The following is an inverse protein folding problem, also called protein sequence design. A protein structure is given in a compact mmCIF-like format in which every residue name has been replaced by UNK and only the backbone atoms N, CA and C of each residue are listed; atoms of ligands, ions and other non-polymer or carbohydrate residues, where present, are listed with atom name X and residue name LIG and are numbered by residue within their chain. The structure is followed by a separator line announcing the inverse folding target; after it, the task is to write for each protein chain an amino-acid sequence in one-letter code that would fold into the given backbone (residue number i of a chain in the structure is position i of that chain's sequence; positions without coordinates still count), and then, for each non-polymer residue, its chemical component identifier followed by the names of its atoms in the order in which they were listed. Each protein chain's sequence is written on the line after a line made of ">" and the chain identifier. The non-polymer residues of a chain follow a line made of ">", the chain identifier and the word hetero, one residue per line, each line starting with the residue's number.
data_IF_597917740649
#
_entry.id   IF_597917740649
#
_cell.length_a   1.000
_cell.length_b   1.000
_cell.length_c   1.000
_cell.angle_alpha   90.00
_cell.angle_beta   90.00
_cell.angle_gamma   90.00
#
_symmetry.space_group_name_H-M   'P 1'
#
loop_
_entity.id
_entity.type
_entity.pdbx_description
1 polymer ?
#
# COMPACT_ATOMS: atom_id res chain seq x y z
N UNK A 1 -7.86 -27.76 42.66
CA UNK A 1 -8.83 -28.97 42.85
C UNK A 1 -9.54 -29.28 41.39
N UNK A 2 -9.36 -30.67 41.35
CA UNK A 2 -10.15 -31.11 40.06
C UNK A 2 -10.82 -32.40 40.73
N UNK A 3 -12.32 -32.33 40.47
CA UNK A 3 -13.30 -32.78 41.20
C UNK A 3 -13.58 -33.99 40.02
N UNK A 4 -13.03 -35.32 39.76
CA UNK A 4 -13.32 -36.34 38.84
C UNK A 4 -14.71 -36.80 39.01
N UNK A 5 -15.34 -36.81 39.38
CA UNK A 5 -16.48 -37.34 39.50
C UNK A 5 -17.58 -36.57 38.79
N UNK A 6 -17.48 -34.68 38.85
CA UNK A 6 -18.09 -33.48 38.30
C UNK A 6 -17.43 -33.23 37.02
N UNK A 7 -16.05 -33.63 36.90
CA UNK A 7 -15.55 -32.92 35.30
C UNK A 7 -15.01 -31.46 36.01
N UNK A 8 -15.23 -30.89 37.61
CA UNK A 8 -15.17 -29.59 37.29
C UNK A 8 -13.33 -29.42 37.87
N UNK A 9 -13.04 -28.24 36.98
CA UNK A 9 -11.81 -27.63 37.70
C UNK A 9 -12.01 -26.41 38.21
N UNK A 10 -11.28 -26.46 39.41
CA UNK A 10 -11.85 -25.06 40.57
C UNK A 10 -10.17 -24.90 41.21
N UNK A 11 -9.63 -23.50 40.85
CA UNK A 11 -8.09 -22.99 41.80
C UNK A 11 -7.74 -21.82 41.50
N UNK A 12 -7.15 -21.28 42.53
CA UNK A 12 -6.69 -19.62 42.21
C UNK A 12 -4.79 -20.18 41.81
N UNK A 13 -4.88 -19.00 41.58
CA UNK A 13 -3.74 -18.48 40.65
C UNK A 13 -3.37 -19.55 39.15
N UNK A 14 -4.46 -19.55 38.51
CA UNK A 14 -4.72 -20.35 37.49
C UNK A 14 -3.78 -20.01 36.34
N UNK A 15 -2.69 -20.55 35.42
CA UNK A 15 -2.28 -20.14 34.41
C UNK A 15 -2.23 -20.90 33.14
N UNK A 16 -2.86 -21.12 31.97
CA UNK A 16 -3.08 -21.62 30.77
C UNK A 16 -2.37 -20.75 29.73
N UNK A 17 -1.22 -22.10 29.42
CA UNK A 17 -0.75 -21.77 28.15
C UNK A 17 -1.60 -22.54 27.13
N UNK A 18 -2.02 -21.82 26.15
CA UNK A 18 -2.03 -22.52 24.25
C UNK A 18 -1.29 -22.19 23.57
N UNK A 19 -1.17 -23.65 22.97
CA UNK A 19 -0.16 -23.87 21.38
C UNK A 19 1.37 -23.47 22.17
N UNK A 20 1.66 -24.62 23.16
CA UNK A 20 2.76 -24.17 23.61
C UNK A 20 4.00 -24.77 22.85
N UNK A 21 5.17 -23.83 22.14
CA UNK A 21 5.83 -24.13 21.19
C UNK A 21 5.68 -23.51 20.11
N UNK A 22 4.45 -22.57 19.38
CA UNK A 22 4.04 -22.25 18.27
C UNK A 22 4.25 -20.76 18.41
N UNK A 23 4.43 -20.13 17.61
CA UNK A 23 4.58 -18.81 17.52
C UNK A 23 3.02 -17.82 17.96
N UNK A 24 1.66 -18.47 17.34
CA UNK A 24 0.43 -18.51 18.26
C UNK A 24 0.23 -18.99 19.94
N UNK A 25 1.40 -19.05 20.79
CA UNK A 25 1.46 -18.71 21.81
C UNK A 25 0.56 -18.05 22.85
N UNK A 26 -0.59 -18.03 23.18
CA UNK A 26 -1.53 -17.45 24.34
C UNK A 26 -0.94 -17.94 25.43
N UNK A 27 -1.15 -16.80 26.35
CA UNK A 27 -1.22 -17.01 27.91
C UNK A 27 -1.88 -16.85 28.45
N UNK A 28 -3.06 -17.31 29.46
CA UNK A 28 -4.09 -16.55 29.52
C UNK A 28 -3.89 -16.89 31.69
N UNK A 29 -4.09 -16.04 32.41
CA UNK A 29 -3.92 -15.98 33.90
C UNK A 29 -5.19 -15.47 34.52
N UNK A 30 -5.17 -16.38 35.43
CA UNK A 30 -6.51 -15.93 36.41
C UNK A 30 -6.12 -16.54 37.83
N UNK A 31 -6.51 -15.25 38.61
CA UNK A 31 -6.67 -15.28 40.39
C UNK A 31 -7.82 -15.95 40.98
N UNK A 32 -8.87 -16.77 40.02
CA UNK A 32 -9.57 -17.26 40.44
C UNK A 32 -10.38 -18.04 39.43
N UNK A 33 -10.64 -19.39 39.28
CA UNK A 33 -10.92 -20.13 38.08
C UNK A 33 -11.69 -20.87 38.20
N UNK A 34 -12.82 -21.33 37.93
CA UNK A 34 -14.04 -22.18 37.48
C UNK A 34 -14.72 -22.66 36.57
N UNK A 35 -14.06 -24.11 36.32
CA UNK A 35 -14.17 -24.58 34.91
C UNK A 35 -14.88 -26.12 34.68
N UNK A 36 -16.33 -25.90 34.32
CA UNK A 36 -17.33 -27.03 33.86
C UNK A 36 -16.45 -27.42 32.45
N UNK A 37 -16.07 -28.76 32.61
CA UNK A 37 -15.33 -29.79 31.30
C UNK A 37 -16.24 -30.65 31.18
N UNK A 38 -17.22 -30.66 31.28
CA UNK A 38 -18.39 -31.35 30.77
C UNK A 38 -19.21 -30.78 30.37
N UNK A 39 -19.66 -29.12 30.72
CA UNK A 39 -21.22 -28.38 30.20
C UNK A 39 -20.21 -27.59 29.04
N UNK A 40 -18.68 -27.38 29.26
CA UNK A 40 -17.68 -26.86 28.63
C UNK A 40 -18.11 -25.21 28.95
N UNK A 41 -18.27 -24.61 30.25
CA UNK A 41 -18.29 -23.29 30.73
C UNK A 41 -17.58 -23.45 31.49
N UNK A 42 -17.14 -22.04 31.80
CA UNK A 42 -16.10 -21.17 32.78
C UNK A 42 -16.79 -20.02 33.04
N UNK A 43 -15.98 -19.86 34.49
CA UNK A 43 -16.15 -18.58 35.48
C UNK A 43 -14.58 -18.28 35.70
N UNK A 44 -14.48 -16.65 35.54
CA UNK A 44 -12.91 -16.57 36.32
C UNK A 44 -12.86 -14.96 36.76
N UNK A 45 -11.96 -14.69 37.36
CA UNK A 45 -12.05 -13.94 38.07
C UNK A 45 -10.79 -13.23 38.07
N UNK A 46 -10.49 -11.81 38.20
CA UNK A 46 -9.20 -10.96 37.76
C UNK A 46 -8.35 -11.88 36.97
N UNK A 47 -8.24 -11.11 35.57
CA UNK A 47 -7.46 -11.86 34.54
C UNK A 47 -7.06 -10.92 33.77
N UNK A 48 -6.09 -11.91 33.01
CA UNK A 48 -4.97 -11.13 32.37
C UNK A 48 -4.13 -12.24 31.17
N UNK A 49 -5.08 -11.63 29.84
CA UNK A 49 -4.89 -12.84 28.39
C UNK A 49 -4.03 -11.92 27.64
N UNK A 50 -2.80 -12.77 27.69
CA UNK A 50 -1.49 -12.10 26.56
C UNK A 50 -1.66 -12.99 25.02
N UNK A 51 -2.01 -12.50 24.44
CA UNK A 51 -2.33 -12.63 23.00
C UNK A 51 -0.80 -13.16 22.52
N UNK A 52 -1.01 -13.99 21.17
CA UNK A 52 0.35 -14.12 20.31
C UNK A 52 0.59 -12.72 19.59
N UNK A 53 2.11 -12.37 19.58
CA UNK A 53 2.68 -11.25 18.85
C UNK A 53 2.22 -11.09 17.42
N UNK A 54 1.96 -12.29 16.81
CA UNK A 54 1.71 -12.48 15.68
C UNK A 54 0.42 -12.05 15.16
N UNK A 55 -0.46 -11.42 16.34
CA UNK A 55 -2.05 -11.95 16.09
C UNK A 55 -2.33 -10.24 15.06
N UNK A 56 -1.39 -9.87 15.21
CA UNK A 56 -1.31 -8.41 14.36
C UNK A 56 -0.23 -8.23 13.19
N UNK A 57 0.45 -9.03 13.16
CA UNK A 57 1.48 -9.24 12.32
C UNK A 57 2.51 -7.76 12.37
N UNK A 58 2.78 -7.34 13.57
CA UNK A 58 3.63 -6.45 13.79
C UNK A 58 4.17 -7.10 15.31
N UNK A 59 5.57 -7.26 15.11
CA UNK A 59 6.37 -7.93 15.78
C UNK A 59 6.97 -7.10 16.92
N UNK A 60 6.58 -6.04 16.87
CA UNK A 60 6.94 -4.88 18.40
C UNK A 60 5.22 -5.19 19.27
N UNK A 61 4.37 -5.57 18.93
CA UNK A 61 3.14 -5.13 19.71
C UNK A 61 3.01 -6.51 20.55
N UNK A 62 2.42 -6.37 21.91
CA UNK A 62 2.46 -7.17 23.26
C UNK A 62 0.44 -6.80 23.67
N UNK A 63 -0.20 -7.78 22.27
CA UNK A 63 -1.23 -7.63 22.56
C UNK A 63 -2.15 -8.25 23.88
N UNK A 64 -2.80 -7.53 24.90
CA UNK A 64 -3.28 -8.04 25.80
C UNK A 64 -4.79 -7.23 26.22
N UNK A 65 -5.56 -8.16 27.04
CA UNK A 65 -6.93 -8.36 27.51
C UNK A 65 -6.94 -8.09 29.24
N UNK A 66 -7.16 -7.62 29.83
CA UNK A 66 -7.06 -7.59 31.10
C UNK A 66 -8.95 -7.43 31.53
N UNK A 67 -9.48 -8.13 32.71
CA UNK A 67 -10.65 -7.79 32.70
C UNK A 67 -11.22 -8.57 34.13
N UNK A 68 -12.04 -7.82 35.46
CA UNK A 68 -12.46 -8.22 36.72
C UNK A 68 -13.22 -9.31 36.62
N UNK A 69 -13.80 -9.72 35.52
CA UNK A 69 -14.22 -11.34 35.54
C UNK A 69 -14.36 -11.65 34.12
N UNK A 70 -14.65 -12.78 33.67
CA UNK A 70 -15.28 -13.47 32.89
C UNK A 70 -15.72 -14.65 33.10
N UNK A 71 -16.73 -14.98 32.13
CA UNK A 71 -17.85 -16.48 31.78
C UNK A 71 -17.58 -16.46 30.42
N UNK A 72 -18.00 -17.71 30.32
CA UNK A 72 -18.05 -17.99 28.76
C UNK A 72 -18.82 -19.76 28.44
N UNK A 73 -18.56 -19.66 27.56
CA UNK A 73 -19.14 -21.27 27.06
C UNK A 73 -18.27 -21.21 25.58
N UNK A 74 -18.17 -22.34 24.83
CA UNK A 74 -17.91 -22.73 23.93
C UNK A 74 -17.72 -22.20 22.82
N UNK A 75 -18.70 -21.17 22.59
CA UNK A 75 -18.80 -20.28 21.88
C UNK A 75 -18.62 -19.03 22.30
N UNK A 76 -19.22 -18.32 23.09
CA UNK A 76 -19.30 -17.16 24.15
C UNK A 76 -18.05 -16.90 24.83
N UNK A 77 -17.74 -15.82 25.01
CA UNK A 77 -17.11 -15.27 25.92
C UNK A 77 -17.26 -14.05 26.85
N UNK A 78 -17.70 -13.67 27.94
CA UNK A 78 -18.13 -12.08 28.13
C UNK A 78 -17.20 -11.96 29.53
N UNK A 79 -16.47 -10.39 29.13
CA UNK A 79 -15.63 -9.71 30.36
C UNK A 79 -16.07 -9.10 30.36
N UNK A 80 -16.53 -8.46 31.75
CA UNK A 80 -16.82 -7.54 32.27
C UNK A 80 -15.38 -6.17 32.94
N UNK A 81 -15.59 -4.94 32.36
CA UNK A 81 -14.66 -4.09 33.10
C UNK A 81 -13.30 -4.74 31.88
N UNK A 82 -13.33 -5.21 30.79
CA UNK A 82 -12.50 -5.48 29.94
C UNK A 82 -11.42 -4.15 29.49
N UNK A 83 -10.42 -4.19 29.91
CA UNK A 83 -8.87 -3.20 29.08
C UNK A 83 -8.38 -3.88 28.18
N UNK A 84 -8.46 -3.19 26.71
CA UNK A 84 -7.60 -4.14 25.80
C UNK A 84 -6.16 -2.70 25.62
N UNK A 85 -5.08 -3.50 25.01
CA UNK A 85 -3.80 -2.52 24.19
C UNK A 85 -3.13 -3.37 23.71
N UNK A 86 -2.39 -2.87 22.37
CA UNK A 86 -1.52 -3.79 21.83
C UNK A 86 0.10 -3.30 22.14
N UNK A 87 -0.01 -2.35 22.68
CA UNK A 87 1.41 -1.27 23.39
C UNK A 87 2.43 -2.68 23.41
N UNK A 88 3.24 -1.97 23.37
CA UNK A 88 4.86 -2.76 24.60
C UNK A 88 4.34 -3.01 25.83
N UNK A 89 4.90 -3.93 26.45
CA UNK A 89 4.67 -4.44 28.22
C UNK A 89 5.81 -3.85 28.48
N UNK A 90 6.78 -3.40 28.08
CA UNK A 90 7.89 -2.22 28.65
C UNK A 90 7.38 -0.98 29.14
N UNK A 91 6.26 -0.71 28.26
CA UNK A 91 5.39 0.92 28.90
C UNK A 91 4.69 1.09 29.96
N UNK A 92 5.49 1.28 30.88
CA UNK A 92 4.98 1.57 32.00
C UNK A 92 3.22 2.22 32.57
N UNK A 93 3.26 3.30 31.43
CA UNK A 93 1.39 3.42 30.65
C UNK A 93 1.36 3.36 28.91
N UNK A 94 0.43 2.36 28.62
CA UNK A 94 0.74 2.13 27.30
C UNK A 94 0.19 3.33 26.61
N UNK A 95 0.82 4.09 25.38
CA UNK A 95 -0.24 5.11 24.99
C UNK A 95 -1.12 4.93 24.28
N UNK A 96 -1.56 3.51 24.21
CA UNK A 96 -3.36 4.48 23.97
C UNK A 96 -4.20 2.49 24.49
N UNK A 97 -5.48 2.65 25.31
CA UNK A 97 -6.42 1.49 25.66
C UNK A 97 -7.42 1.55 25.20
N UNK A 98 -8.23 0.92 25.10
CA UNK A 98 -9.39 0.45 24.92
C UNK A 98 -10.13 0.00 26.42
N UNK A 99 -10.70 1.02 27.16
CA UNK A 99 -11.74 0.69 28.41
C UNK A 99 -13.33 0.24 27.88
N UNK A 100 -14.00 -0.97 28.26
CA UNK A 100 -15.01 -1.20 28.13
C UNK A 100 -15.87 -2.00 29.21
N UNK A 101 -17.47 -1.88 29.51
CA UNK A 101 -17.64 -2.16 30.44
C UNK A 101 -18.55 -3.55 30.21
N UNK A 102 -18.52 -3.83 28.94
CA UNK A 102 -18.54 -5.29 28.41
C UNK A 102 -18.01 -5.54 27.05
N UNK A 103 -17.25 -6.81 27.23
CA UNK A 103 -16.84 -7.11 25.98
C UNK A 103 -17.70 -8.60 25.75
N UNK A 104 -18.01 -8.78 24.75
CA UNK A 104 -18.46 -9.79 24.33
C UNK A 104 -17.98 -10.75 22.96
N UNK A 105 -16.89 -11.66 23.40
CA UNK A 105 -15.94 -12.31 21.86
C UNK A 105 -17.27 -13.52 21.77
N UNK A 106 -17.58 -13.18 20.21
CA UNK A 106 -18.79 -14.02 19.29
C UNK A 106 -17.64 -14.82 18.76
N UNK A 107 -17.28 -16.39 18.68
CA UNK A 107 -16.41 -16.94 18.11
C UNK A 107 -17.04 -17.79 16.94
N UNK A 108 -18.49 -17.88 16.77
CA UNK A 108 -19.05 -18.26 15.70
C UNK A 108 -18.72 -17.24 14.64
N UNK A 109 -19.26 -15.88 14.99
CA UNK A 109 -19.07 -14.46 14.18
C UNK A 109 -17.69 -14.11 13.65
N UNK A 110 -16.83 -14.62 14.61
CA UNK A 110 -15.67 -14.50 14.92
C UNK A 110 -15.60 -12.85 15.05
N UNK A 111 -16.07 -12.59 16.16
CA UNK A 111 -15.79 -10.68 16.25
C UNK A 111 -16.10 -10.37 17.79
N UNK A 112 -15.19 -9.93 18.35
CA UNK A 112 -15.48 -8.89 19.68
C UNK A 112 -15.96 -8.17 19.82
N UNK A 113 -17.44 -7.79 20.50
CA UNK A 113 -18.14 -6.47 20.15
C UNK A 113 -17.72 -5.96 21.91
N UNK A 114 -17.68 -4.60 21.76
CA UNK A 114 -17.39 -3.44 22.98
C UNK A 114 -18.65 -2.67 23.04
N UNK A 115 -18.82 -3.02 24.41
CA UNK A 115 -20.12 -2.28 25.37
C UNK A 115 -19.48 -1.25 25.92
N UNK A 116 -20.23 0.70 25.98
CA UNK A 116 -20.06 1.48 26.55
C UNK A 116 -18.66 1.38 26.88
N UNK A 117 -17.88 1.86 25.53
CA UNK A 117 -16.13 1.23 25.82
C UNK A 117 -15.71 3.10 25.21
N UNK A 118 -14.70 3.12 25.81
CA UNK A 118 -13.69 4.57 25.77
C UNK A 118 -12.55 4.16 25.07
N UNK A 119 -11.94 4.90 24.29
CA UNK A 119 -10.43 4.65 23.90
C UNK A 119 -9.90 6.06 24.56
N UNK A 120 -8.89 5.32 25.02
CA UNK A 120 -7.96 6.22 26.05
C UNK A 120 -6.99 6.60 25.52
N UNK A 121 -5.77 8.14 25.39
CA UNK A 121 -4.48 7.93 25.53
C UNK A 121 -3.70 8.32 26.51
N UNK A 122 -3.04 7.78 26.90
CA UNK A 122 -2.33 8.13 28.40
C UNK A 122 -2.99 8.08 29.43
N UNK A 123 -4.06 7.42 30.20
CA UNK A 123 -4.91 6.91 30.26
C UNK A 123 -6.26 8.27 30.44
N UNK A 124 -6.02 9.27 29.72
CA UNK A 124 -7.42 10.00 29.33
C UNK A 124 -8.03 9.66 28.33
N UNK A 125 -9.47 9.68 28.84
CA UNK A 125 -10.42 9.49 27.83
C UNK A 125 -10.69 10.26 26.44
N UNK A 126 -10.93 10.01 25.34
CA UNK A 126 -10.76 10.72 24.56
C UNK A 126 -11.93 10.59 23.59
N UNK A 127 -12.39 9.15 22.99
CA UNK A 127 -13.24 8.42 22.30
C UNK A 127 -14.34 7.81 22.84
N UNK A 128 -15.87 8.29 23.07
CA UNK A 128 -16.36 7.36 23.63
C UNK A 128 -17.12 6.57 22.23
N UNK A 129 -17.32 5.43 22.73
CA UNK A 129 -18.02 4.55 21.77
C UNK A 129 -19.27 3.25 22.35
N UNK A 130 -20.69 3.71 22.11
CA UNK A 130 -21.64 2.56 22.92
C UNK A 130 -21.50 1.52 22.24
N UNK A 131 -21.10 1.34 21.12
CA UNK A 131 -20.85 -0.38 20.75
C UNK A 131 -20.21 0.01 19.60
N UNK A 132 -19.18 -1.22 19.57
CA UNK A 132 -18.31 -1.35 18.28
C UNK A 132 -18.20 -2.52 18.32
N UNK A 133 -17.75 -3.25 17.25
CA UNK A 133 -17.03 -4.52 17.39
C UNK A 133 -15.28 -4.83 16.73
N UNK A 134 -14.54 -5.29 17.46
CA UNK A 134 -13.28 -5.37 16.51
C UNK A 134 -13.69 -6.79 15.85
N UNK A 135 -12.94 -7.26 14.73
CA UNK A 135 -12.38 -9.03 14.25
C UNK A 135 -11.87 -9.76 15.58
N UNK A 136 -11.94 -10.75 15.47
CA UNK A 136 -11.23 -12.02 16.09
C UNK A 136 -9.36 -12.06 15.65
N UNK A 137 -8.88 -12.11 16.13
CA UNK A 137 -7.73 -11.91 15.80
C UNK A 137 -7.07 -13.36 14.74
N UNK A 138 -8.13 -14.45 14.66
CA UNK A 138 -8.15 -15.82 13.56
C UNK A 138 -8.69 -15.20 12.22
N UNK A 139 -9.15 -14.29 12.16
CA UNK A 139 -9.95 -13.51 10.98
C UNK A 139 -8.57 -12.84 9.84
N UNK A 140 -8.50 -13.59 8.85
CA UNK A 140 -7.68 -13.14 7.98
C UNK A 140 -8.07 -11.67 7.29
N UNK A 141 -9.63 -11.19 7.11
CA UNK A 141 -10.05 -10.19 6.69
C UNK A 141 -11.65 -10.05 7.38
N UNK A 142 -11.45 -9.17 7.69
CA UNK A 142 -12.91 -8.72 8.70
C UNK A 142 -12.69 -6.58 8.75
N UNK A 143 -13.82 -6.30 8.53
CA UNK A 143 -14.25 -4.91 8.83
C UNK A 143 -13.98 -4.33 10.19
N UNK A 144 -13.72 -3.52 10.55
CA UNK A 144 -13.26 -3.12 12.21
C UNK A 144 -12.14 -1.73 12.12
N UNK A 145 -12.22 -1.50 13.87
CA UNK A 145 -11.20 -0.48 13.96
C UNK A 145 -10.08 -0.75 13.60
N UNK A 146 -9.08 0.00 13.09
CA UNK A 146 -7.05 -0.14 12.80
C UNK A 146 -7.00 0.85 13.71
N UNK A 147 -5.34 0.14 14.79
CA UNK A 147 -4.50 0.71 15.60
C UNK A 147 -4.74 2.48 15.29
N UNK A 148 -5.36 2.66 16.53
CA UNK A 148 -5.64 4.55 16.81
C UNK A 148 -3.92 5.38 16.07
N UNK A 149 -3.64 6.05 16.00
CA UNK A 149 -2.26 7.10 16.22
C UNK A 149 -2.22 8.63 16.44
N UNK A 150 -1.71 8.97 17.16
CA UNK A 150 -1.55 10.61 17.71
C UNK A 150 -0.33 10.78 16.62
N UNK A 151 -0.15 11.71 15.93
CA UNK A 151 0.39 12.10 14.91
C UNK A 151 0.81 13.90 15.47
N UNK A 152 1.81 14.17 14.99
CA UNK A 152 2.03 15.79 15.68
C UNK A 152 2.35 16.73 14.01
N UNK A 153 1.96 17.96 13.98
CA UNK A 153 2.10 18.54 12.32
C UNK A 153 2.61 19.87 13.10
N UNK A 154 3.52 20.37 12.63
CA UNK A 154 4.30 21.74 13.11
C UNK A 154 3.40 22.72 12.87
N UNK A 155 2.37 22.60 11.99
CA UNK A 155 1.65 23.66 11.58
C UNK A 155 0.00 23.57 12.58
N UNK A 156 -0.34 22.52 12.68
CA UNK A 156 -1.37 22.27 12.88
C UNK A 156 -2.22 21.27 14.36
N UNK A 157 -0.61 21.18 15.06
CA UNK A 157 -0.81 20.71 16.55
C UNK A 157 -0.49 18.98 16.13
N UNK A 158 -1.44 18.22 17.22
CA UNK A 158 -1.68 17.08 17.24
C UNK A 158 -2.43 16.69 16.64
N UNK A 159 -2.77 15.48 16.12
CA UNK A 159 -3.79 14.65 15.30
C UNK A 159 -4.33 13.73 15.69
N UNK A 160 -5.24 13.25 15.83
CA UNK A 160 -5.62 12.33 16.23
C UNK A 160 -6.45 11.09 15.06
N UNK A 161 -5.45 10.51 14.83
CA UNK A 161 -6.32 9.23 13.97
C UNK A 161 -6.55 7.91 13.99
N UNK A 162 -8.08 7.64 13.53
CA UNK A 162 -8.93 6.58 14.14
C UNK A 162 -9.29 6.01 12.64
N UNK A 163 -8.53 5.06 12.10
CA UNK A 163 -8.55 4.36 10.80
C UNK A 163 -9.40 3.13 11.14
N UNK A 164 -10.48 2.71 9.92
CA UNK A 164 -12.13 2.49 10.07
C UNK A 164 -11.64 1.44 8.60
N UNK A 165 -10.98 -0.06 9.03
CA UNK A 165 -10.99 -0.94 7.86
C UNK A 165 -12.03 -1.59 7.49
N UNK A 166 -13.32 -1.40 5.91
CA UNK A 166 -14.65 -1.70 5.56
C UNK A 166 -13.87 -3.09 4.72
N UNK A 167 -14.74 -4.11 4.75
CA UNK A 167 -14.42 -5.22 3.90
C UNK A 167 -15.85 -5.02 3.19
N UNK A 168 -15.46 -4.74 1.82
CA UNK A 168 -17.01 -4.08 1.11
C UNK A 168 -17.26 -5.97 0.41
N UNK A 169 -16.28 -6.45 -0.04
CA UNK A 169 -16.82 -7.72 -1.12
C UNK A 169 -15.25 -8.80 -0.60
N UNK A 170 -15.24 -9.72 -1.01
CA UNK A 170 -13.54 -10.55 -1.23
C UNK A 170 -12.44 -9.81 -1.76
N UNK A 171 -13.18 -9.16 -2.92
CA UNK A 171 -12.30 -8.62 -3.75
C UNK A 171 -12.10 -7.19 -3.93
N UNK A 172 -12.93 -6.82 -2.60
CA UNK A 172 -13.05 -4.94 -2.64
C UNK A 172 -12.92 -4.42 -1.00
N UNK A 173 -12.13 -3.50 -0.45
CA UNK A 173 -12.37 -3.26 0.66
C UNK A 173 -12.30 -1.14 0.45
N UNK A 174 -12.61 -0.58 1.57
CA UNK A 174 -12.42 0.77 1.87
C UNK A 174 -11.56 1.14 3.06
N UNK A 175 -10.46 1.08 3.29
CA UNK A 175 -10.02 1.96 4.66
C UNK A 175 -10.55 3.76 4.62
N UNK A 176 -11.17 3.96 5.39
CA UNK A 176 -11.57 4.75 6.01
C UNK A 176 -10.96 5.54 7.04
N UNK A 177 -9.76 6.59 6.64
CA UNK A 177 -9.01 7.43 7.73
C UNK A 177 -8.92 8.88 7.99
N UNK A 178 -10.00 9.25 8.96
CA UNK A 178 -10.42 10.28 9.72
C UNK A 178 -9.22 10.96 10.53
N UNK A 179 -8.73 12.25 10.31
CA UNK A 179 -7.96 12.53 10.99
C UNK A 179 -8.25 14.00 11.28
N UNK A 180 -8.27 14.47 12.95
CA UNK A 180 -8.45 15.44 14.04
C UNK A 180 -7.58 16.01 14.39
N UNK A 181 -7.25 17.40 13.83
CA UNK A 181 -6.41 18.23 14.39
C UNK A 181 -6.40 19.00 15.33
N UNK A 182 -5.57 19.29 16.26
CA UNK A 182 -5.74 20.39 18.05
C UNK A 182 -6.53 21.84 17.17
N UNK A 183 -6.19 22.54 16.18
CA UNK A 183 -6.78 23.07 15.96
C UNK A 183 -8.21 23.26 15.07
N UNK A 184 -8.94 22.08 15.45
CA UNK A 184 -10.06 21.68 15.31
C UNK A 184 -10.21 21.53 13.56
N UNK A 185 -9.37 21.62 12.74
CA UNK A 185 -9.07 21.18 11.53
C UNK A 185 -9.96 19.24 11.28
N UNK A 186 -10.26 18.96 10.45
CA UNK A 186 -10.38 17.39 9.80
C UNK A 186 -9.83 17.01 8.55
N UNK A 187 -9.63 16.00 8.33
CA UNK A 187 -9.24 15.63 7.13
C UNK A 187 -10.16 13.89 7.30
N UNK A 188 -10.64 13.88 5.84
CA UNK A 188 -10.75 12.77 5.65
C UNK A 188 -10.56 11.57 4.43
N UNK A 189 -9.54 11.01 4.72
CA UNK A 189 -8.73 10.27 3.87
C UNK A 189 -9.25 8.78 3.84
N UNK A 190 -9.59 8.53 2.36
CA UNK A 190 -10.17 7.39 2.13
C UNK A 190 -9.16 6.40 1.18
N UNK A 191 -8.80 5.12 1.62
CA UNK A 191 -8.38 4.17 0.59
C UNK A 191 -9.20 3.15 0.18
N UNK A 192 -9.14 3.30 -1.22
CA UNK A 192 -10.14 2.12 -1.52
C UNK A 192 -9.32 0.96 -2.75
N UNK A 193 -9.31 -0.21 -2.50
CA UNK A 193 -8.77 -1.50 -2.77
C UNK A 193 -9.67 -2.17 -3.96
N UNK A 194 -8.99 -2.84 -4.81
CA UNK A 194 -10.01 -3.80 -5.83
C UNK A 194 -9.14 -4.59 -6.56
N UNK A 195 -9.46 -5.94 -6.38
CA UNK A 195 -8.56 -6.77 -7.04
C UNK A 195 -8.91 -8.03 -7.53
N UNK A 196 -9.29 -8.10 -8.70
CA UNK A 196 -10.31 -9.32 -9.44
C UNK A 196 -9.16 -10.06 -10.11
N UNK A 197 -9.18 -11.16 -10.79
CA UNK A 197 -8.18 -12.10 -11.55
C UNK A 197 -7.69 -11.13 -12.85
N UNK A 198 -8.38 -9.73 -13.27
CA UNK A 198 -7.63 -9.36 -14.36
C UNK A 198 -7.18 -7.57 -14.29
N UNK A 199 -7.46 -7.29 -12.74
CA UNK A 199 -7.64 -5.77 -12.46
C UNK A 199 -6.91 -6.02 -11.03
N UNK A 200 -6.17 -5.19 -10.76
CA UNK A 200 -5.66 -4.56 -9.77
C UNK A 200 -5.96 -2.99 -9.31
N UNK A 201 -6.80 -2.38 -8.31
CA UNK A 201 -7.23 -0.71 -8.52
C UNK A 201 -7.06 -0.51 -7.06
N UNK A 202 -5.69 0.18 -6.79
CA UNK A 202 -6.01 1.37 -5.34
C UNK A 202 -6.54 3.13 -5.90
N UNK A 203 -7.27 3.60 -5.18
CA UNK A 203 -7.60 4.74 -5.18
C UNK A 203 -7.56 5.28 -4.05
N UNK A 204 -6.52 6.53 -3.43
CA UNK A 204 -6.46 7.03 -2.13
C UNK A 204 -7.16 8.55 -2.47
N UNK A 205 -7.88 8.86 -1.48
CA UNK A 205 -8.54 10.10 -1.76
C UNK A 205 -8.75 10.94 -0.47
N UNK A 206 -8.73 12.18 -0.16
CA UNK A 206 -8.91 12.85 0.69
C UNK A 206 -9.82 14.12 0.49
N UNK A 207 -10.78 14.78 1.40
CA UNK A 207 -11.16 15.89 1.89
C UNK A 207 -11.18 16.31 3.21
N UNK A 208 -10.85 17.84 2.72
CA UNK A 208 -11.17 18.88 4.13
C UNK A 208 -11.87 19.89 3.32
N UNK A 209 -12.70 20.77 4.76
CA UNK A 209 -12.99 21.83 4.43
C UNK A 209 -12.71 22.96 5.68
N UNK A 210 -13.27 24.33 5.58
CA UNK A 210 -12.72 25.28 5.76
C UNK A 210 -11.18 25.76 6.02
N UNK A 211 -10.40 25.35 5.33
CA UNK A 211 -8.89 25.85 5.05
C UNK A 211 -8.72 27.39 5.20
N UNK A 212 -8.41 28.40 5.79
CA UNK A 212 -8.00 30.01 5.25
C UNK A 212 -7.16 30.41 4.08
N UNK A 213 -7.03 30.31 3.12
CA UNK A 213 -5.57 30.97 2.41
C UNK A 213 -5.26 32.23 3.10
N UNK A 214 -5.69 32.96 3.42
CA UNK A 214 -5.27 34.44 3.87
C UNK A 214 -5.85 34.21 4.83
N UNK A 215 -5.19 35.25 6.13
CA UNK A 215 -5.82 35.87 7.62
C UNK A 215 -7.41 36.05 7.84
N UNK A 216 -7.13 37.32 6.95
CA UNK A 216 -8.52 38.39 6.24
C UNK A 216 -9.42 37.70 5.20
N UNK A 217 -9.23 36.43 4.92
CA UNK A 217 -10.38 36.17 3.61
C UNK A 217 -11.36 35.02 4.66
N UNK A 218 -12.41 35.62 4.26
CA UNK A 218 -13.95 34.64 4.49
C UNK A 218 -14.04 33.54 3.95
N UNK A 219 -13.75 33.48 3.00
CA UNK A 219 -14.21 32.12 1.89
C UNK A 219 -13.33 31.03 2.41
N UNK A 220 -13.78 29.80 2.57
CA UNK A 220 -13.28 28.30 3.25
C UNK A 220 -13.16 27.48 2.18
N UNK A 221 -12.11 27.45 2.31
CA UNK A 221 -11.61 26.54 0.98
C UNK A 221 -11.89 24.77 0.99
N UNK A 222 -12.49 24.15 0.06
CA UNK A 222 -12.38 22.72 0.32
C UNK A 222 -10.97 22.49 -0.52
N UNK A 223 -9.90 21.65 0.29
CA UNK A 223 -8.73 20.50 -0.48
C UNK A 223 -8.72 19.19 -0.36
N UNK A 224 -8.11 18.90 -1.65
CA UNK A 224 -8.85 17.21 -1.89
C UNK A 224 -7.66 16.66 -3.07
N UNK A 225 -7.06 15.88 -3.06
CA UNK A 225 -6.33 15.07 -3.69
C UNK A 225 -7.04 13.61 -4.10
N UNK A 226 -6.70 13.00 -4.93
CA UNK A 226 -7.29 11.64 -5.76
C UNK A 226 -5.98 11.67 -6.46
N UNK A 227 -5.49 10.60 -5.81
CA UNK A 227 -4.59 9.41 -6.23
C UNK A 227 -5.13 7.98 -6.92
N UNK A 228 -4.81 7.47 -8.29
CA UNK A 228 -5.16 6.03 -8.69
C UNK A 228 -4.18 5.38 -9.11
N UNK A 229 -4.01 4.22 -9.19
CA UNK A 229 -3.52 3.19 -9.71
C UNK A 229 -4.07 1.96 -10.12
N UNK A 230 -4.37 1.48 -11.40
CA UNK A 230 -5.28 0.68 -11.96
C UNK A 230 -4.42 -0.34 -12.70
N UNK A 231 -3.81 -1.24 -12.62
CA UNK A 231 -3.02 -2.20 -13.84
C UNK A 231 -4.62 -3.08 -14.08
N UNK A 232 -4.57 -3.53 -15.19
CA UNK A 232 -5.63 -4.55 -16.09
C UNK A 232 -4.44 -5.38 -16.70
N UNK A 233 -5.22 -6.77 -16.68
CA UNK A 233 -3.94 -8.10 -17.25
C UNK A 233 -5.33 -8.06 -18.40
N UNK A 234 -4.65 -7.67 -20.16
CA UNK A 234 -6.08 -7.98 -21.24
C UNK A 234 -6.24 -9.08 -21.33
N UNK A 235 -4.88 -9.90 -21.12
CA UNK A 235 -5.05 -11.54 -21.12
C UNK A 235 -5.78 -11.43 -22.97
N UNK A 236 -4.53 -10.99 -23.49
CA UNK A 236 -4.27 -11.36 -25.34
C UNK A 236 -4.07 -12.69 -25.81
N UNK A 237 -4.31 -13.44 -26.56
CA UNK A 237 -4.08 -14.57 -26.69
C UNK A 237 -2.89 -14.60 -27.90
N UNK A 238 -2.11 -15.38 -27.23
CA UNK A 238 -0.28 -15.02 -28.39
C UNK A 238 0.59 -14.26 -28.05
N UNK A 239 0.04 -13.68 -26.56
CA UNK A 239 1.04 -12.27 -25.74
C UNK A 239 1.48 -13.44 -24.07
N UNK A 240 3.14 -13.02 -23.75
CA UNK A 240 3.52 -13.48 -22.49
C UNK A 240 3.13 -12.31 -21.84
N UNK A 241 2.84 -11.15 -21.99
CA UNK A 241 2.28 -10.20 -21.27
C UNK A 241 1.35 -9.15 -21.86
N UNK A 242 0.36 -8.92 -21.53
CA UNK A 242 -0.47 -7.62 -22.38
C UNK A 242 -1.66 -7.01 -21.01
N UNK A 243 -0.82 -5.73 -21.16
CA UNK A 243 -1.14 -5.20 -19.47
C UNK A 243 -1.07 -3.69 -19.89
N UNK A 244 -2.43 -2.92 -19.32
CA UNK A 244 -2.24 -1.87 -19.33
C UNK A 244 -2.86 -1.28 -17.86
N UNK A 245 -1.57 0.34 -17.49
CA UNK A 245 -1.23 0.53 -16.43
C UNK A 245 -2.02 2.23 -16.44
N UNK A 246 -2.90 2.27 -15.68
CA UNK A 246 -3.63 4.08 -15.41
C UNK A 246 -3.23 4.14 -14.42
N UNK A 247 -2.44 5.04 -13.85
CA UNK A 247 -2.06 6.18 -12.99
C UNK A 247 -2.54 7.82 -12.87
N UNK A 248 -3.15 8.12 -11.72
CA UNK A 248 -3.68 9.38 -12.02
C UNK A 248 -3.57 10.22 -10.61
N UNK A 249 -2.51 10.99 -10.25
CA UNK A 249 -2.52 11.97 -9.35
C UNK A 249 -2.78 13.23 -9.28
N UNK A 250 -3.95 14.08 -8.51
CA UNK A 250 -3.91 15.39 -8.42
C UNK A 250 -4.14 15.66 -7.37
N UNK A 251 -3.65 17.26 -6.99
CA UNK A 251 -4.28 17.93 -6.08
C UNK A 251 -4.67 18.76 -5.97
N UNK A 252 -5.29 19.34 -5.28
CA UNK A 252 -5.81 20.97 -5.68
C UNK A 252 -5.39 22.31 -5.20
N UNK A 253 -3.94 21.79 -4.46
CA UNK A 253 -3.48 22.96 -3.53
C UNK A 253 -1.90 21.61 -3.47
N UNK A 254 -0.98 23.09 -3.97
CA UNK A 254 0.74 22.59 -3.38
C UNK A 254 1.01 21.81 -2.44
N UNK A 255 0.55 22.51 -1.41
CA UNK A 255 1.08 22.70 0.22
C UNK A 255 0.24 21.79 0.68
N UNK A 256 -1.12 21.02 0.00
CA UNK A 256 -2.14 19.94 0.86
C UNK A 256 -1.94 19.06 1.42
N UNK A 257 -0.79 18.30 0.78
CA UNK A 257 -0.46 17.01 1.42
C UNK A 257 0.90 17.43 2.46
N UNK A 258 1.35 18.32 2.56
CA UNK A 258 2.41 18.49 3.82
C UNK A 258 1.50 19.10 4.34
N UNK A 259 0.94 19.96 4.40
CA UNK A 259 0.32 20.66 5.63
C UNK A 259 -0.82 19.75 6.49
N UNK A 260 -1.40 18.94 5.88
CA UNK A 260 -1.92 17.60 6.55
C UNK A 260 -0.93 16.75 6.97
N UNK A 261 0.00 16.34 6.46
CA UNK A 261 1.05 15.17 6.48
C UNK A 261 0.65 13.74 6.21
N UNK A 262 0.16 14.07 4.69
CA UNK A 262 -0.90 13.09 4.40
C UNK A 262 -0.32 11.82 3.88
N UNK A 263 -0.16 10.89 3.44
CA UNK A 263 1.00 9.20 3.32
C UNK A 263 -0.42 9.22 2.46
N UNK A 264 0.67 8.73 1.17
CA UNK A 264 -0.50 7.17 0.28
C UNK A 264 0.29 6.55 0.27
N UNK A 265 0.09 5.20 -0.59
CA UNK A 265 0.38 4.28 -1.21
C UNK A 265 1.30 4.24 -2.63
N UNK A 266 0.38 4.96 -3.28
CA UNK A 266 0.82 6.12 -4.21
C UNK A 266 1.44 6.80 -4.55
N UNK A 267 2.13 7.55 -3.41
CA UNK A 267 3.34 8.37 -3.37
C UNK A 267 4.30 7.84 -3.42
N UNK A 268 5.84 7.55 -4.16
CA UNK A 268 7.05 7.11 -4.05
C UNK A 268 7.64 8.47 -4.54
N UNK A 269 8.66 8.33 -3.19
CA UNK A 269 9.82 9.17 -3.14
C UNK A 269 9.42 11.21 -2.96
N UNK A 270 9.79 11.66 -3.57
CA UNK A 270 9.47 13.25 -3.52
C UNK A 270 7.87 13.89 -4.09
N UNK A 271 7.26 13.86 -2.85
CA UNK A 271 5.34 14.24 -2.81
C UNK A 271 5.63 15.92 -3.68
N UNK A 272 6.78 16.16 -4.28
CA UNK A 272 6.42 17.74 -4.96
C UNK A 272 6.84 17.44 -7.00
N UNK A 273 6.60 16.16 -7.07
CA UNK A 273 6.05 15.65 -8.47
C UNK A 273 4.91 14.86 -8.37
N UNK A 274 3.82 15.01 -9.33
CA UNK A 274 2.68 14.41 -9.29
C UNK A 274 3.00 13.74 -11.07
N UNK A 275 2.64 12.33 -10.69
CA UNK A 275 2.54 12.03 -12.25
C UNK A 275 1.19 11.07 -12.50
N UNK A 276 0.99 11.68 -13.81
CA UNK A 276 -0.43 11.05 -14.66
C UNK A 276 0.26 9.84 -15.90
N UNK A 277 -0.26 8.58 -15.79
CA UNK A 277 0.49 8.27 -16.90
C UNK A 277 -0.76 7.30 -17.56
N UNK A 278 -0.93 7.13 -18.82
CA UNK A 278 -1.15 5.83 -19.25
C UNK A 278 0.17 5.06 -19.86
N UNK A 279 0.06 3.55 -19.71
CA UNK A 279 1.29 2.84 -20.01
C UNK A 279 0.23 1.24 -20.61
N UNK A 280 0.96 0.95 -21.64
CA UNK A 280 0.62 -0.08 -22.62
C UNK A 280 1.85 -1.03 -22.46
N UNK A 281 1.51 -2.24 -22.23
CA UNK A 281 3.14 -3.11 -22.25
C UNK A 281 1.92 -4.77 -23.19
N UNK A 282 2.59 -4.41 -24.24
CA UNK A 282 2.77 -6.10 -25.07
C UNK A 282 3.83 -7.09 -25.25
N UNK A 283 4.12 -8.00 -24.71
CA UNK A 283 5.43 -8.93 -24.83
C UNK A 283 4.73 -10.41 -25.51
N UNK A 284 5.58 -10.90 -26.39
CA UNK A 284 5.56 -11.90 -27.12
C UNK A 284 6.67 -13.10 -26.93
N UNK A 285 7.30 -13.90 -27.22
CA UNK A 285 8.25 -14.70 -27.60
C UNK A 285 9.43 -13.83 -28.70
N UNK A 286 8.65 -13.38 -29.78
CA UNK A 286 9.47 -13.15 -30.47
C UNK A 286 9.89 -11.25 -30.11
N UNK A 287 8.56 -10.64 -29.68
CA UNK A 287 8.77 -9.04 -30.02
C UNK A 287 8.38 -8.40 -28.23
N UNK A 288 8.87 -7.00 -28.41
CA UNK A 288 8.26 -6.48 -27.06
C UNK A 288 7.69 -5.22 -27.34
N UNK A 289 6.69 -4.55 -26.59
CA UNK A 289 6.38 -3.30 -27.22
C UNK A 289 5.69 -2.65 -25.65
N UNK A 290 6.35 -1.51 -25.63
CA UNK A 290 5.32 -0.51 -24.63
C UNK A 290 5.00 0.65 -25.42
N UNK A 291 4.16 1.55 -24.87
CA UNK A 291 3.76 2.75 -25.22
C UNK A 291 3.12 3.65 -24.13
N UNK A 292 3.28 4.69 -23.63
CA UNK A 292 3.19 5.78 -22.22
C UNK A 292 3.01 7.11 -23.39
N UNK A 293 1.64 7.24 -22.45
CA UNK A 293 1.81 8.86 -22.92
C UNK A 293 1.46 9.43 -20.90
N UNK A 294 2.17 10.36 -20.91
CA UNK A 294 2.34 10.84 -19.51
C UNK A 294 2.04 12.02 -19.40
N UNK A 295 1.68 12.86 -18.27
CA UNK A 295 2.13 14.39 -17.49
C UNK A 295 2.53 14.10 -15.98
N UNK A 296 3.95 15.28 -15.87
CA UNK A 296 4.53 15.47 -14.68
C UNK A 296 4.14 16.57 -14.14
N UNK A 297 3.57 16.82 -12.72
CA UNK A 297 3.13 17.81 -12.54
C UNK A 297 4.23 18.56 -11.09
N UNK A 298 4.72 19.56 -11.44
CA UNK A 298 6.03 19.73 -9.98
C UNK A 298 4.97 21.06 -9.21
N UNK A 299 4.90 20.62 -8.06
CA UNK A 299 4.15 21.24 -7.24
C UNK A 299 5.01 22.60 -6.64
N UNK A 300 6.24 22.66 -6.47
CA UNK A 300 6.93 23.83 -6.46
C UNK A 300 7.16 25.12 -7.11
N UNK A 301 6.48 24.62 -8.70
CA UNK A 301 6.75 25.48 -9.72
C UNK A 301 4.62 26.20 -10.25
N UNK A 302 5.57 27.54 -10.56
CA UNK A 302 3.81 28.29 -10.48
C UNK A 302 3.58 28.56 -11.76
N UNK A 303 4.76 28.59 -12.40
CA UNK A 303 4.68 29.00 -13.80
C UNK A 303 4.38 27.73 -15.48
N UNK A 304 4.85 28.78 -16.62
CA UNK A 304 4.39 27.48 -17.61
C UNK A 304 5.06 26.37 -17.64
N UNK A 305 6.71 25.96 -16.98
CA UNK A 305 7.24 25.29 -16.69
C UNK A 305 7.06 23.90 -15.21
N UNK A 306 5.71 24.19 -14.85
CA UNK A 306 4.54 23.46 -13.88
C UNK A 306 5.24 21.75 -14.59
N UNK A 307 4.29 22.20 -15.66
CA UNK A 307 4.03 20.29 -16.30
C UNK A 307 4.76 20.53 -17.34
N UNK A 308 5.12 18.78 -17.41
CA UNK A 308 5.54 18.50 -18.43
C UNK A 308 4.91 16.93 -19.63
N UNK A 309 5.03 16.84 -20.32
CA UNK A 309 3.89 15.96 -21.02
C UNK A 309 4.82 14.90 -21.52
N UNK A 310 4.81 14.00 -21.63
CA UNK A 310 4.97 12.80 -22.81
C UNK A 310 3.89 12.73 -23.71
N UNK A 311 4.15 12.79 -25.44
CA UNK A 311 3.19 12.55 -26.36
C UNK A 311 3.11 11.42 -27.45
N UNK A 312 3.02 10.89 -27.48
CA UNK A 312 3.67 9.46 -26.64
C UNK A 312 5.40 9.24 -26.57
N UNK A 313 5.37 8.26 -25.86
CA UNK A 313 7.01 7.56 -25.91
C UNK A 313 6.72 6.49 -26.48
N UNK A 314 7.54 5.27 -26.65
CA UNK A 314 7.00 3.89 -27.03
C UNK A 314 8.38 3.36 -27.46
N UNK A 315 8.69 1.88 -26.93
CA UNK A 315 9.83 1.07 -27.29
C UNK A 315 9.32 0.23 -27.66
N UNK A 316 9.77 -0.52 -28.25
CA UNK A 316 9.85 -1.45 -30.18
C UNK A 316 10.93 -2.46 -29.88
N UNK A 317 11.07 -3.90 -29.75
CA UNK A 317 12.17 -5.13 -30.00
C UNK A 317 12.21 -6.15 -30.48
N UNK A 318 12.30 -6.33 -31.81
CA UNK A 318 12.41 -7.43 -32.41
C UNK A 318 13.42 -8.34 -32.71
N UNK A 319 13.58 -9.68 -32.44
CA UNK A 319 14.61 -10.60 -32.55
C UNK A 319 13.94 -11.39 -33.76
N UNK A 320 14.72 -11.16 -34.72
CA UNK A 320 15.04 -12.67 -35.83
C UNK A 320 16.14 -13.41 -36.00
N UNK A 321 15.52 -14.26 -36.44
CA UNK A 321 16.54 -15.85 -36.59
C UNK A 321 17.16 -15.27 -38.09
N UNK A 322 18.20 -15.65 -38.30
CA UNK A 322 18.66 -15.75 -40.19
C UNK A 322 19.35 -16.83 -40.30
N UNK A 323 19.18 -18.47 -40.51
CA UNK A 323 20.07 -19.24 -40.73
C UNK A 323 20.83 -19.16 -41.90
N UNK A 324 20.38 -18.53 -43.08
CA UNK A 324 21.22 -18.84 -44.40
C UNK A 324 22.20 -17.57 -43.68
N UNK A 325 22.08 -16.63 -43.10
CA UNK A 325 22.99 -15.47 -42.88
C UNK A 325 23.90 -15.93 -41.46
N UNK A 326 23.95 -17.12 -41.00
CA UNK A 326 24.63 -17.65 -39.93
C UNK A 326 24.64 -16.79 -38.90
N UNK A 327 23.37 -16.09 -38.43
CA UNK A 327 23.23 -15.18 -37.20
C UNK A 327 21.48 -14.38 -36.51
N UNK A 328 21.94 -13.77 -36.17
CA UNK A 328 20.60 -12.95 -35.75
C UNK A 328 20.82 -11.36 -35.39
N UNK A 329 19.75 -11.08 -35.99
CA UNK A 329 19.23 -9.71 -35.78
C UNK A 329 18.29 -8.97 -34.71
N UNK A 330 18.83 -8.01 -33.97
CA UNK A 330 17.99 -7.51 -32.91
C UNK A 330 17.72 -6.23 -33.41
N UNK A 331 16.22 -5.94 -33.79
CA UNK A 331 15.76 -4.48 -34.44
C UNK A 331 15.29 -4.04 -32.98
N UNK A 332 15.63 -2.99 -32.56
CA UNK A 332 15.50 -2.03 -31.54
C UNK A 332 14.82 -0.61 -32.08
N UNK A 333 13.17 -0.05 -31.78
CA UNK A 333 13.08 0.91 -32.06
C UNK A 333 12.53 1.66 -31.11
N UNK A 334 12.88 3.59 -30.43
CA UNK A 334 12.63 3.59 -29.69
C UNK A 334 11.97 5.55 -29.98
N UNK A 335 10.62 5.97 -29.90
CA UNK A 335 10.10 7.18 -29.61
C UNK A 335 9.94 8.12 -29.27
N UNK A 336 9.92 9.26 -28.79
CA UNK A 336 10.17 9.89 -27.88
C UNK A 336 9.50 11.49 -28.28
N UNK A 337 8.71 11.88 -27.33
CA UNK A 337 7.67 13.00 -27.98
C UNK A 337 7.16 13.91 -26.70
N UNK A 338 7.93 14.75 -25.95
CA UNK A 338 7.82 15.41 -25.06
C UNK A 338 7.27 16.97 -25.27
N UNK A 339 7.07 17.40 -24.77
CA UNK A 339 6.05 18.73 -24.89
C UNK A 339 6.65 19.61 -22.91
N UNK A 340 7.41 20.82 -22.75
CA UNK A 340 7.70 21.38 -21.91
C UNK A 340 7.55 22.97 -21.64
N UNK A 341 7.16 23.59 -20.73
CA UNK A 341 7.21 24.84 -20.61
C UNK A 341 6.04 25.16 -22.09
N UNK A 342 5.17 24.56 -22.04
CA UNK A 342 3.69 25.09 -23.27
C UNK A 342 4.45 25.36 -24.08
N UNK A 343 5.23 25.29 -24.86
CA UNK A 343 6.20 25.71 -26.22
C UNK A 343 7.30 25.22 -26.45
N UNK A 344 8.37 24.38 -25.83
CA UNK A 344 9.47 23.68 -25.77
C UNK A 344 8.84 22.45 -26.22
N UNK A 345 8.96 21.57 -27.40
CA UNK A 345 8.19 20.38 -28.20
C UNK A 345 10.11 19.49 -28.50
N UNK A 346 10.32 18.56 -27.82
CA UNK A 346 11.45 17.93 -28.28
C UNK A 346 10.79 16.25 -28.93
N UNK A 347 11.17 15.95 -30.15
CA UNK A 347 10.92 14.66 -30.36
C UNK A 347 12.06 14.13 -31.64
N UNK A 348 12.25 12.60 -30.66
CA UNK A 348 13.23 11.83 -31.29
C UNK A 348 12.89 9.93 -31.38
N UNK A 349 13.77 9.82 -32.26
CA UNK A 349 13.09 8.71 -33.11
C UNK A 349 14.47 8.23 -33.15
N UNK A 350 14.73 6.60 -32.41
CA UNK A 350 16.01 6.05 -32.22
C UNK A 350 15.64 4.49 -33.30
N UNK A 351 16.54 4.38 -34.21
CA UNK A 351 16.32 2.89 -34.80
C UNK A 351 17.90 2.13 -34.25
N UNK A 352 17.70 1.30 -34.05
CA UNK A 352 19.25 0.27 -33.58
C UNK A 352 18.65 -0.96 -34.26
N UNK A 353 19.64 -1.36 -34.82
CA UNK A 353 19.80 -2.66 -35.65
C UNK A 353 21.26 -3.54 -35.55
N UNK A 354 21.11 -4.59 -34.29
CA UNK A 354 22.29 -5.26 -33.76
C UNK A 354 22.32 -6.82 -34.61
N UNK A 355 22.90 -6.81 -35.49
CA UNK A 355 23.05 -8.07 -36.26
C UNK A 355 24.57 -8.87 -35.60
N UNK A 356 24.42 -9.98 -34.78
CA UNK A 356 25.01 -10.63 -34.52
C UNK A 356 25.29 -12.24 -34.94
N UNK A 357 26.33 -12.14 -35.63
CA UNK A 357 27.11 -13.87 -36.29
C UNK A 357 26.80 -14.84 -35.27
N UNK A 358 26.65 -16.20 -35.60
CA UNK A 358 26.53 -17.13 -34.60
C UNK A 358 28.15 -17.52 -34.61
N UNK A 359 28.45 -17.65 -33.43
CA UNK A 359 29.92 -17.44 -32.96
C UNK A 359 30.61 -19.13 -33.66
N UNK A 360 31.58 -19.20 -34.67
CA UNK A 360 32.16 -19.95 -35.26
C UNK A 360 33.34 -20.62 -34.48
N UNK A 361 33.46 -21.70 -34.90
CA UNK A 361 35.14 -22.43 -33.99
C UNK A 361 35.73 -22.71 -35.17
N UNK A 362 36.62 -22.43 -35.10
CA UNK A 362 38.57 -23.22 -35.16
C UNK A 362 38.50 -24.90 -35.20
N UNK A 363 39.02 -25.51 -35.82
CA UNK A 363 39.89 -26.75 -35.30
C UNK A 363 40.60 -26.75 -34.25
N UNK A 364 41.56 -24.97 -33.63
CA UNK A 364 42.35 -25.33 -33.08
C UNK A 364 41.18 -24.65 -31.57
N UNK A 365 40.30 -24.38 -31.63
CA UNK A 365 39.03 -24.17 -30.33
C UNK A 365 39.33 -22.44 -29.92
N UNK A 366 40.11 -21.82 -31.26
CA UNK A 366 39.22 -20.26 -31.51
C UNK A 366 38.01 -20.18 -31.61
N UNK A 367 37.23 -18.95 -30.55
CA UNK A 367 36.33 -18.74 -30.78
C UNK A 367 36.11 -17.24 -31.76
N UNK A 368 35.39 -17.07 -32.92
CA UNK A 368 35.28 -16.02 -33.78
C UNK A 368 33.95 -14.95 -33.81
N UNK A 369 33.73 -13.97 -32.94
CA UNK A 369 32.49 -13.50 -32.55
C UNK A 369 32.51 -12.19 -34.54
N UNK A 370 31.54 -11.92 -34.74
CA UNK A 370 31.19 -10.51 -35.30
C UNK A 370 30.14 -10.24 -34.97
N UNK A 371 30.39 -8.93 -34.73
CA UNK A 371 28.66 -8.10 -34.21
C UNK A 371 28.79 -6.70 -35.26
N UNK A 372 27.75 -6.54 -36.03
CA UNK A 372 27.52 -5.23 -36.45
C UNK A 372 26.27 -4.07 -35.92
N UNK A 373 26.97 -2.80 -35.20
CA UNK A 373 25.51 -2.56 -35.02
C UNK A 373 25.49 -0.82 -35.45
N UNK A 374 24.20 -0.73 -36.02
CA UNK A 374 23.52 0.38 -36.90
C UNK A 374 22.46 1.56 -36.13
N UNK A 375 23.13 2.48 -35.69
CA UNK A 375 22.09 3.46 -34.87
C UNK A 375 21.75 4.20 -35.96
N UNK A 376 20.70 4.47 -35.72
CA UNK A 376 19.71 5.98 -37.02
C UNK A 376 19.26 6.83 -35.36
N UNK A 377 19.34 8.01 -35.76
CA UNK A 377 18.86 9.13 -34.52
C UNK A 377 18.17 10.31 -35.62
N UNK A 378 16.83 10.46 -35.38
CA UNK A 378 15.94 11.27 -36.15
C UNK A 378 15.74 12.12 -34.77
N UNK A 379 15.61 13.51 -34.98
CA UNK A 379 15.38 14.55 -33.91
C UNK A 379 14.81 15.84 -34.47
N UNK A 380 13.94 16.34 -33.60
CA UNK A 380 13.55 17.55 -33.87
C UNK A 380 13.23 18.32 -33.00
N UNK A 381 13.27 19.71 -32.93
CA UNK A 381 13.37 20.19 -31.72
C UNK A 381 12.72 21.95 -32.13
N UNK A 382 11.78 22.21 -31.24
CA UNK A 382 10.98 23.22 -31.17
C UNK A 382 11.44 24.51 -29.53
N UNK A 383 11.59 25.54 -29.87
CA UNK A 383 12.70 25.90 -28.31
C UNK A 383 13.39 25.00 -27.76
N UNK A 384 14.26 24.57 -28.20
CA UNK A 384 15.10 22.79 -27.50
C UNK A 384 16.41 23.70 -27.56
N UNK A 385 17.37 23.19 -26.33
CA UNK A 385 18.38 23.39 -26.24
C UNK A 385 19.30 22.02 -26.55
N UNK A 386 18.43 21.07 -27.17
CA UNK A 386 19.30 19.98 -27.52
C UNK A 386 19.39 19.40 -29.03
N UNK A 387 18.01 19.68 -29.38
CA UNK A 387 17.63 19.76 -31.00
C UNK A 387 17.22 20.92 -31.53
N UNK A 388 17.80 20.65 -33.06
CA UNK A 388 17.72 21.60 -34.24
C UNK A 388 16.01 21.88 -34.38
N UNK A 389 15.53 23.25 -34.49
CA UNK A 389 14.05 23.41 -35.72
C UNK A 389 13.91 22.87 -36.43
N UNK A 390 14.96 22.30 -37.29
CA UNK A 390 14.79 21.35 -38.72
C UNK A 390 15.11 20.14 -38.35
N UNK A 391 14.37 19.33 -39.02
CA UNK A 391 14.72 17.68 -38.64
C UNK A 391 15.71 17.43 -39.11
N UNK A 392 16.37 16.76 -38.08
CA UNK A 392 18.07 16.03 -38.32
C UNK A 392 18.16 14.59 -38.22
N UNK A 393 18.65 14.22 -38.93
CA UNK A 393 19.34 12.61 -39.21
C UNK A 393 20.65 11.91 -38.62
N UNK A 394 21.20 11.24 -38.06
CA UNK A 394 22.11 10.67 -37.88
C UNK A 394 22.14 9.34 -37.58
N UNK A 395 23.25 8.67 -38.29
CA UNK A 395 24.19 7.59 -38.72
C UNK A 395 25.28 7.19 -37.77
N UNK A 396 24.68 6.03 -37.25
CA UNK A 396 26.45 5.41 -36.69
C UNK A 396 26.39 4.18 -36.79
N UNK A 397 27.56 3.73 -37.08
CA UNK A 397 27.83 1.61 -37.46
C UNK A 397 29.12 1.85 -36.57
N UNK A 398 29.72 0.37 -35.80
CA UNK A 398 30.20 0.11 -35.14
C UNK A 398 30.26 -1.47 -35.80
N UNK A 399 31.14 -2.14 -35.72
CA UNK A 399 31.98 -3.29 -36.24
C UNK A 399 32.48 -3.60 -35.06
N UNK A 400 32.31 -4.81 -34.34
CA UNK A 400 33.15 -5.34 -33.86
C UNK A 400 33.80 -6.54 -34.27
N UNK A 401 34.72 -6.95 -33.79
CA UNK A 401 35.63 -8.54 -34.05
C UNK A 401 35.94 -8.93 -32.46
N UNK A 402 35.65 -10.10 -32.37
CA UNK A 402 36.18 -10.96 -30.73
C UNK A 402 36.88 -11.93 -31.34
N UNK A 403 38.35 -12.55 -31.26
CA UNK A 403 39.08 -13.82 -31.16
C UNK A 403 39.31 -14.47 -29.82
N UNK A 404 39.05 -15.50 -28.96
CA UNK A 404 39.21 -16.08 -27.90
C UNK A 404 39.43 -17.56 -27.76
#
# INVERSE_FOLDING_TARGET
>A
EYLLNKEILKGDNIELVKNVGDPSSETHKYDFGFFDLKQKTFSAKDLDIYLSKDTFNEIENDPRISAVTATGDEYNTFFNKGVFTSCKKTDKCPPWTITAKKVHHDKIKKQIIYRKAWLNFYDHPVVYMPKFFYPDPTVKRQSGLLKPRLEGSKLLGSALHIPYFYVISDDKDLTIKPRFYEDGKYVLQNEYRQKTKQTTTIADFSITKGFREKRNDDSRDTRTHLFTKTYVDLQFDGFLRSNLELKLQRVSNDSYLKIFNLDSPLLKGDDSVLESELLIQLDTDEYSFSSKIASYETLKKSNSDRFQYVLPSYNFSKNFFFEKLNGSLNFGSEGNNTLKNTNQVETNLINNFNYRFFDTYTEKGIVNELNIYLKNLNSVGKNSLLYKNSPQSEIMSVYSYGAS
#
